data_IF_255488581606
#
_entry.id   IF_255488581606
#
_cell.length_a   1.000
_cell.length_b   1.000
_cell.length_c   1.000
_cell.angle_alpha   90.00
_cell.angle_beta   90.00
_cell.angle_gamma   90.00
#
_symmetry.space_group_name_H-M   'P 1'
#
loop_
_entity.id
_entity.type
_entity.pdbx_description
1 polymer ?
#
# COMPACT_ATOMS: atom_id res chain seq x y z
N UNK A 1 -59.20 12.30 -49.49
CA UNK A 1 -59.64 10.81 -50.05
C UNK A 1 -58.62 9.77 -49.65
N UNK A 2 -59.06 9.36 -48.29
CA UNK A 2 -58.98 8.04 -48.55
C UNK A 2 -57.92 6.46 -48.44
N UNK A 3 -57.21 6.19 -47.38
CA UNK A 3 -56.81 5.04 -46.77
C UNK A 3 -56.80 3.65 -47.63
N UNK A 4 -55.58 3.31 -47.29
CA UNK A 4 -55.63 1.71 -46.03
C UNK A 4 -53.80 1.64 -46.00
N UNK A 5 -53.46 0.77 -44.72
CA UNK A 5 -53.96 -0.49 -44.15
C UNK A 5 -53.62 -0.71 -42.94
N UNK A 6 -54.43 -1.75 -42.15
CA UNK A 6 -54.13 -2.18 -40.96
C UNK A 6 -53.19 -3.44 -40.66
N UNK A 7 -52.62 -3.75 -40.04
CA UNK A 7 -52.30 -4.74 -39.62
C UNK A 7 -51.12 -4.96 -38.39
N UNK A 8 -51.97 -5.64 -37.38
CA UNK A 8 -51.56 -6.24 -35.95
C UNK A 8 -50.08 -6.77 -36.17
N UNK A 9 -49.84 -6.83 -34.79
CA UNK A 9 -48.29 -7.99 -34.61
C UNK A 9 -49.14 -8.82 -34.20
N UNK A 10 -47.56 -9.88 -33.83
CA UNK A 10 -47.38 -10.62 -32.55
C UNK A 10 -45.91 -10.75 -31.96
N UNK A 11 -46.22 -10.46 -31.06
CA UNK A 11 -45.12 -10.72 -29.87
C UNK A 11 -44.23 -11.53 -30.10
N UNK A 12 -42.85 -11.34 -29.86
CA UNK A 12 -41.52 -12.02 -29.29
C UNK A 12 -41.19 -11.21 -28.09
N UNK A 13 -41.27 -11.66 -26.71
CA UNK A 13 -41.17 -11.51 -24.93
C UNK A 13 -39.69 -12.07 -25.10
N UNK A 14 -38.87 -11.23 -25.74
CA UNK A 14 -37.11 -12.20 -25.27
C UNK A 14 -36.52 -11.26 -23.78
N UNK A 15 -37.50 -12.14 -22.94
CA UNK A 15 -36.70 -11.59 -21.92
C UNK A 15 -35.45 -11.52 -21.28
N UNK A 16 -35.46 -10.15 -21.12
CA UNK A 16 -33.88 -9.46 -20.39
C UNK A 16 -33.40 -10.56 -19.74
N UNK A 17 -32.36 -11.02 -20.05
CA UNK A 17 -31.61 -11.17 -19.49
C UNK A 17 -29.98 -10.65 -18.74
N UNK A 18 -30.19 -9.54 -18.49
CA UNK A 18 -29.80 -9.04 -17.86
C UNK A 18 -28.51 -9.89 -16.71
N UNK A 19 -27.92 -10.00 -17.23
CA UNK A 19 -26.58 -10.19 -16.46
C UNK A 19 -26.14 -9.79 -15.32
N UNK A 20 -25.78 -10.30 -13.93
CA UNK A 20 -25.54 -9.55 -12.99
C UNK A 20 -24.44 -9.10 -13.63
N UNK A 21 -24.11 -7.35 -14.05
CA UNK A 21 -22.49 -7.20 -13.76
C UNK A 21 -21.95 -7.61 -12.21
N UNK A 22 -20.94 -8.17 -12.06
CA UNK A 22 -20.42 -7.84 -10.95
C UNK A 22 -19.77 -6.89 -10.06
N UNK A 23 -20.86 -6.26 -9.42
CA UNK A 23 -20.18 -5.28 -8.16
C UNK A 23 -19.60 -4.02 -8.66
N UNK A 24 -20.35 -3.06 -9.25
CA UNK A 24 -19.99 -1.61 -9.95
C UNK A 24 -20.05 -0.79 -8.33
N UNK A 25 -20.73 -0.98 -7.21
CA UNK A 25 -20.82 -0.78 -5.68
C UNK A 25 -20.21 -1.87 -4.99
N UNK A 26 -18.88 -1.44 -5.13
CA UNK A 26 -17.97 -1.93 -3.80
C UNK A 26 -18.81 -0.66 -3.10
N UNK A 27 -19.58 -1.03 -1.91
CA UNK A 27 -20.38 0.33 -1.23
C UNK A 27 -19.30 1.56 -0.93
N UNK A 28 -19.76 2.77 -1.64
CA UNK A 28 -18.80 3.92 -0.98
C UNK A 28 -18.69 4.03 0.42
N UNK A 29 -19.16 3.69 1.23
CA UNK A 29 -18.20 2.64 2.35
C UNK A 29 -17.14 1.74 3.09
N UNK A 30 -17.14 0.93 1.86
CA UNK A 30 -16.21 0.13 1.88
C UNK A 30 -15.04 0.94 1.46
N UNK A 31 -15.03 1.33 0.48
CA UNK A 31 -14.07 2.10 -0.40
C UNK A 31 -13.42 3.06 0.65
N UNK A 32 -14.43 3.99 1.32
CA UNK A 32 -13.95 5.06 2.22
C UNK A 32 -13.14 4.01 3.57
N UNK A 33 -13.88 3.24 4.08
CA UNK A 33 -12.90 2.46 5.01
C UNK A 33 -11.56 1.95 4.65
N UNK A 34 -11.15 1.33 3.50
CA UNK A 34 -10.08 0.64 2.98
C UNK A 34 -9.33 1.82 2.71
N UNK A 35 -9.82 3.00 2.87
CA UNK A 35 -8.70 4.45 2.38
C UNK A 35 -8.49 4.85 3.92
N UNK A 36 -9.37 4.81 4.91
CA UNK A 36 -9.34 4.74 6.29
C UNK A 36 -7.84 4.12 6.84
N UNK A 37 -8.05 2.55 6.26
CA UNK A 37 -6.94 1.49 6.60
C UNK A 37 -5.86 1.79 6.08
N UNK A 38 -6.01 2.41 4.82
CA UNK A 38 -4.39 2.35 4.21
C UNK A 38 -3.86 3.84 4.61
N UNK A 39 -4.42 4.92 5.36
CA UNK A 39 -4.04 6.21 5.45
C UNK A 39 -3.06 5.84 7.32
N UNK A 40 -4.42 4.89 7.99
CA UNK A 40 -3.61 4.49 9.41
C UNK A 40 -2.25 3.57 8.79
N UNK A 41 -2.27 2.64 8.20
CA UNK A 41 -0.70 2.07 7.66
C UNK A 41 0.26 3.03 7.10
N UNK A 42 0.20 3.82 6.51
CA UNK A 42 1.09 5.15 6.07
C UNK A 42 1.16 5.81 7.51
N UNK A 43 0.66 6.16 8.49
CA UNK A 43 0.96 6.45 9.55
C UNK A 43 2.12 6.06 10.75
N UNK A 44 1.87 4.23 10.09
CA UNK A 44 2.46 3.38 10.95
C UNK A 44 3.90 3.48 10.58
N UNK A 45 3.43 3.58 9.22
CA UNK A 45 4.78 3.59 7.98
C UNK A 45 5.66 5.04 8.37
N UNK A 46 5.41 6.08 8.78
CA UNK A 46 5.92 7.32 8.99
C UNK A 46 6.84 7.09 10.23
N UNK A 47 5.59 6.45 11.01
CA UNK A 47 6.63 6.42 12.33
C UNK A 47 7.63 5.30 12.36
N UNK A 48 7.96 4.49 11.61
CA UNK A 48 8.76 3.25 11.73
C UNK A 48 9.93 4.08 10.95
N UNK A 49 9.69 4.97 10.21
CA UNK A 49 10.75 5.82 9.40
C UNK A 49 11.57 6.78 10.42
N UNK A 50 10.94 7.26 11.38
CA UNK A 50 11.36 8.19 12.46
C UNK A 50 12.38 7.62 13.40
N UNK A 51 12.21 6.49 13.72
CA UNK A 51 13.45 5.11 14.31
C UNK A 51 14.78 4.82 13.47
N UNK A 52 13.88 5.01 12.62
CA UNK A 52 15.54 4.33 11.68
C UNK A 52 16.18 4.92 10.96
N UNK A 53 17.71 4.73 11.37
CA UNK A 53 18.77 5.81 11.38
C UNK A 53 19.03 6.09 10.11
N UNK A 54 18.58 6.88 9.84
CA UNK A 54 18.74 7.95 8.25
C UNK A 54 19.40 9.00 8.48
N UNK A 55 19.79 9.55 6.74
CA UNK A 55 19.99 11.19 6.91
C UNK A 55 18.43 11.52 6.99
N UNK A 56 18.41 13.07 7.58
CA UNK A 56 17.50 14.00 7.58
C UNK A 56 16.55 13.94 5.79
N UNK A 57 17.40 14.29 4.83
CA UNK A 57 16.96 14.24 3.71
C UNK A 57 16.52 13.14 2.45
N UNK A 58 16.91 11.80 3.41
CA UNK A 58 16.41 10.53 2.60
C UNK A 58 14.70 10.26 2.49
N UNK A 59 14.55 9.76 1.07
CA UNK A 59 12.96 9.19 1.06
C UNK A 59 13.18 8.34 0.64
N UNK A 60 12.73 7.07 2.12
CA UNK A 60 13.29 5.50 1.86
C UNK A 60 11.33 5.23 1.39
N UNK A 61 11.13 4.26 0.73
CA UNK A 61 10.29 3.75 -0.02
C UNK A 61 9.70 2.70 1.07
N UNK A 62 8.28 1.82 0.90
CA UNK A 62 7.54 1.05 1.91
C UNK A 62 8.98 -0.24 1.70
N UNK A 63 9.55 -0.43 0.87
CA UNK A 63 10.02 -1.78 1.00
C UNK A 63 11.53 -1.21 1.35
N UNK A 64 12.40 -0.53 0.98
CA UNK A 64 13.50 0.19 1.54
C UNK A 64 13.09 0.44 3.27
N UNK A 65 12.03 0.93 3.39
CA UNK A 65 12.25 0.80 5.10
C UNK A 65 11.56 -0.04 5.84
N UNK A 66 11.27 -1.34 5.53
CA UNK A 66 10.62 -2.60 5.83
C UNK A 66 12.20 -3.10 6.13
N UNK A 67 13.46 -3.25 5.23
CA UNK A 67 14.44 -4.07 4.91
C UNK A 67 15.45 -3.45 5.95
N UNK A 68 15.47 -1.66 5.41
CA UNK A 68 16.05 -1.17 6.80
C UNK A 68 16.06 -1.50 8.03
N UNK A 69 14.57 -1.49 8.60
CA UNK A 69 14.34 -1.72 9.85
C UNK A 69 14.76 -3.22 10.33
N UNK A 70 14.63 -4.48 9.60
CA UNK A 70 15.22 -5.54 9.96
C UNK A 70 16.56 -5.38 9.70
N UNK A 71 17.16 -4.73 9.28
CA UNK A 71 18.86 -4.47 9.55
C UNK A 71 19.17 -3.74 10.85
N UNK A 72 18.42 -3.07 11.29
CA UNK A 72 18.88 -2.19 11.93
C UNK A 72 18.46 -2.87 13.53
N UNK A 73 17.58 -3.55 13.33
CA UNK A 73 17.32 -5.05 14.46
C UNK A 73 18.32 -6.02 14.75
N UNK A 74 18.87 -6.63 13.63
CA UNK A 74 20.01 -7.34 13.46
C UNK A 74 20.98 -7.25 13.92
N UNK A 75 21.35 -5.54 13.64
CA UNK A 75 22.65 -4.82 13.88
C UNK A 75 22.35 -4.20 15.93
N UNK A 76 21.11 -4.54 16.37
CA UNK A 76 21.02 -3.79 17.78
C UNK A 76 21.43 -5.30 18.74
N UNK A 77 20.86 -6.16 17.87
CA UNK A 77 20.82 -7.23 18.46
C UNK A 77 22.52 -8.02 18.74
N UNK A 78 23.04 -7.88 17.79
CA UNK A 78 24.90 -8.20 17.83
C UNK A 78 25.28 -7.08 18.78
N UNK A 79 24.97 -5.60 18.62
CA UNK A 79 25.32 -4.85 19.80
C UNK A 79 25.19 -5.25 21.22
N UNK A 80 23.49 -5.62 21.37
CA UNK A 80 23.69 -6.14 22.81
C UNK A 80 24.24 -7.53 23.14
N UNK A 81 25.10 -7.59 22.49
CA UNK A 81 25.20 -9.79 22.75
C UNK A 81 27.23 -9.54 22.90
N UNK A 82 27.87 -8.20 22.04
CA UNK A 82 28.65 -7.52 22.53
C UNK A 82 29.14 -6.60 23.29
N UNK A 83 30.50 -6.49 24.17
CA UNK A 83 30.69 -5.44 25.10
C UNK A 83 31.37 -4.63 24.27
N UNK A 84 31.64 -4.46 23.02
CA UNK A 84 32.33 -3.62 22.30
C UNK A 84 31.21 -3.16 21.47
N UNK A 85 30.85 -2.22 22.33
CA UNK A 85 29.56 -1.38 22.28
C UNK A 85 29.99 -0.09 21.17
N UNK A 86 30.80 0.76 21.34
CA UNK A 86 31.38 1.60 20.65
C UNK A 86 32.26 1.59 19.45
N UNK A 87 32.51 0.50 19.19
CA UNK A 87 33.23 -0.04 17.63
C UNK A 87 31.99 -0.03 16.57
N UNK A 88 31.05 -0.56 17.19
CA UNK A 88 29.79 -1.17 16.23
C UNK A 88 29.09 0.27 16.24
N UNK A 89 28.69 1.01 17.03
CA UNK A 89 28.04 2.80 16.56
C UNK A 89 29.06 2.91 15.68
N UNK A 90 30.34 3.17 15.77
CA UNK A 90 31.09 3.77 14.51
C UNK A 90 31.05 3.19 13.16
N UNK A 91 31.13 1.95 13.75
CA UNK A 91 30.91 1.17 12.33
C UNK A 91 29.61 1.38 11.33
N UNK A 92 28.26 1.24 12.46
CA UNK A 92 27.01 1.85 11.95
C UNK A 92 27.02 3.27 11.20
N UNK A 93 27.78 3.93 11.86
CA UNK A 93 27.69 5.52 11.94
C UNK A 93 28.33 5.61 9.85
N UNK A 94 29.38 5.19 10.01
CA UNK A 94 30.58 4.71 8.34
C UNK A 94 29.83 3.78 7.29
N UNK A 95 28.68 3.34 7.92
CA UNK A 95 27.48 2.60 7.37
C UNK A 95 26.56 3.14 6.72
N UNK A 96 26.45 4.36 7.47
CA UNK A 96 25.08 5.36 7.13
C UNK A 96 25.81 6.50 6.05
N UNK A 97 27.19 7.18 5.77
CA UNK A 97 27.59 7.82 5.10
C UNK A 97 28.12 7.10 4.31
N UNK A 98 28.34 5.94 3.79
CA UNK A 98 28.94 5.16 2.50
C UNK A 98 27.72 5.19 1.46
N UNK A 99 26.73 5.33 1.81
CA UNK A 99 25.73 5.18 0.76
C UNK A 99 25.06 3.24 0.48
N UNK A 100 25.76 2.60 1.02
CA UNK A 100 25.36 1.27 0.59
C UNK A 100 23.85 0.96 0.44
N UNK A 101 23.20 1.71 0.69
CA UNK A 101 21.93 2.32 1.03
C UNK A 101 21.01 2.05 -0.18
N UNK A 102 21.74 2.09 -1.31
CA UNK A 102 21.04 3.02 -2.36
C UNK A 102 21.04 1.66 -3.71
#
# INVERSE_FOLDING_TARGET
>A
KKSSEDGSSPSSVNKRSKKPSPSSTQSFEELQNQRVLANSLNEAFASLRKIIPTLPSDKLSKIQTLKLASRYIDFLCQVLQSDEMDSKIYAFSVWRMEGAWS
#
